data_IF_564892573958
#
_entry.id   IF_564892573958
#
_cell.length_a   1.000
_cell.length_b   1.000
_cell.length_c   1.000
_cell.angle_alpha   90.00
_cell.angle_beta   90.00
_cell.angle_gamma   90.00
#
_symmetry.space_group_name_H-M   'P 1'
#
loop_
_entity.id
_entity.type
_entity.pdbx_description
1 polymer ?
#
# COMPACT_ATOMS: atom_id res chain seq x y z
N UNK A 1 -38.06 -19.37 -20.35
CA UNK A 1 -38.12 -18.22 -19.86
C UNK A 1 -36.07 -18.37 -19.34
N UNK A 2 -35.39 -16.89 -18.74
CA UNK A 2 -34.62 -17.15 -18.52
C UNK A 2 -34.48 -17.16 -16.64
N UNK A 3 -33.45 -17.80 -15.91
CA UNK A 3 -34.10 -18.46 -14.25
C UNK A 3 -33.58 -17.02 -14.04
N UNK A 4 -33.67 -16.65 -12.72
CA UNK A 4 -33.06 -15.60 -12.12
C UNK A 4 -31.61 -15.51 -11.73
N UNK A 5 -31.49 -16.87 -11.61
CA UNK A 5 -29.69 -17.53 -11.53
C UNK A 5 -28.70 -17.22 -13.01
N UNK A 6 -29.74 -17.50 -13.68
CA UNK A 6 -28.47 -17.29 -15.11
C UNK A 6 -29.03 -15.40 -15.44
N UNK A 7 -29.71 -14.98 -14.88
CA UNK A 7 -29.24 -13.17 -15.68
C UNK A 7 -28.76 -12.37 -14.07
N UNK A 8 -28.62 -13.39 -12.86
CA UNK A 8 -27.62 -13.12 -11.92
C UNK A 8 -26.46 -13.28 -12.66
N UNK A 9 -25.81 -14.41 -12.71
CA UNK A 9 -24.81 -15.21 -13.66
C UNK A 9 -24.16 -13.79 -14.53
N UNK A 10 -24.98 -13.68 -15.16
CA UNK A 10 -24.82 -12.47 -16.91
C UNK A 10 -24.59 -11.70 -16.16
N UNK A 11 -25.16 -11.02 -15.45
CA UNK A 11 -24.76 -9.44 -14.24
C UNK A 11 -23.24 -9.59 -14.07
N UNK A 12 -22.65 -10.22 -13.26
CA UNK A 12 -21.80 -10.95 -12.51
C UNK A 12 -20.71 -10.88 -13.64
N UNK A 13 -20.74 -11.08 -14.75
CA UNK A 13 -19.72 -11.73 -15.51
C UNK A 13 -19.22 -10.47 -16.67
N UNK A 14 -20.55 -9.52 -16.86
CA UNK A 14 -20.70 -8.46 -17.34
C UNK A 14 -19.90 -7.47 -16.12
N UNK A 15 -20.14 -7.02 -15.02
CA UNK A 15 -19.63 -6.42 -14.24
C UNK A 15 -17.80 -6.30 -13.71
N UNK A 16 -17.41 -8.11 -14.07
CA UNK A 16 -16.25 -8.44 -14.31
C UNK A 16 -16.03 -7.95 -15.30
N UNK A 17 -15.97 -7.89 -16.56
CA UNK A 17 -15.37 -7.86 -17.79
C UNK A 17 -15.61 -6.20 -18.10
N UNK A 18 -15.81 -5.63 -17.37
CA UNK A 18 -16.25 -3.71 -17.04
C UNK A 18 -15.39 -3.44 -16.06
N UNK A 19 -14.44 -4.12 -15.68
CA UNK A 19 -13.31 -4.14 -14.24
C UNK A 19 -14.50 -2.91 -12.87
N UNK A 20 -15.59 -3.10 -13.08
CA UNK A 20 -16.11 -2.73 -11.79
C UNK A 20 -16.74 -3.60 -10.71
N UNK A 21 -16.60 -4.86 -10.92
CA UNK A 21 -16.75 -5.81 -9.73
C UNK A 21 -15.23 -6.01 -9.15
N UNK A 22 -14.04 -5.90 -10.03
CA UNK A 22 -13.01 -6.09 -9.44
C UNK A 22 -12.56 -4.81 -8.56
N UNK A 23 -12.70 -3.41 -8.76
CA UNK A 23 -12.50 -2.01 -8.52
C UNK A 23 -13.54 -2.44 -7.07
N UNK A 24 -15.03 -2.47 -7.28
CA UNK A 24 -15.10 -2.94 -5.99
C UNK A 24 -14.98 -3.71 -4.83
N UNK A 25 -14.28 -4.80 -5.04
CA UNK A 25 -13.76 -6.22 -4.56
C UNK A 25 -12.10 -5.30 -3.60
N UNK A 26 -11.52 -4.35 -4.89
CA UNK A 26 -10.42 -3.73 -4.41
C UNK A 26 -10.65 -2.87 -3.11
N UNK A 27 -11.73 -1.60 -3.33
CA UNK A 27 -12.06 -1.02 -2.48
C UNK A 27 -12.62 -1.23 -1.28
N UNK A 28 -13.15 -2.37 -1.03
CA UNK A 28 -13.62 -2.95 0.12
C UNK A 28 -12.89 -4.16 0.90
N UNK A 29 -11.48 -4.47 0.35
CA UNK A 29 -10.34 -4.83 0.88
C UNK A 29 -9.64 -3.92 1.57
N UNK A 30 -9.29 -2.75 0.79
CA UNK A 30 -8.95 -1.33 1.28
C UNK A 30 -9.51 -0.81 2.64
N UNK A 31 -11.43 -0.73 2.66
CA UNK A 31 -11.87 -0.55 3.41
C UNK A 31 -11.41 -1.37 4.86
N UNK A 32 -11.12 -2.25 4.88
CA UNK A 32 -11.34 -3.66 5.58
C UNK A 32 -9.94 -3.49 6.54
N UNK A 33 -8.85 -3.45 5.72
CA UNK A 33 -7.75 -3.22 5.35
C UNK A 33 -7.75 -1.61 6.76
N UNK A 34 -8.02 -0.52 6.62
CA UNK A 34 -7.82 0.24 7.20
C UNK A 34 -8.65 -0.15 8.50
N UNK A 35 -9.84 -0.74 8.51
CA UNK A 35 -10.77 -0.41 9.74
C UNK A 35 -9.74 -1.22 10.48
N UNK A 36 -8.99 -2.68 9.66
CA UNK A 36 -8.05 -3.28 10.94
C UNK A 36 -6.43 -2.93 11.05
N UNK A 37 -6.24 -1.87 11.17
CA UNK A 37 -4.83 -1.08 10.59
C UNK A 37 -5.29 -0.87 11.74
N UNK A 38 -3.97 -1.41 13.03
CA UNK A 38 -3.89 -0.67 13.93
C UNK A 38 -2.61 0.48 14.29
N UNK A 39 -3.32 1.54 13.98
CA UNK A 39 -2.22 2.68 13.67
C UNK A 39 -1.11 2.61 14.98
N UNK A 40 -1.22 2.56 16.12
CA UNK A 40 -0.50 2.36 17.36
C UNK A 40 0.63 1.60 17.00
N UNK A 41 0.62 0.47 16.49
CA UNK A 41 2.17 0.09 16.34
C UNK A 41 3.01 0.92 15.18
N UNK A 42 4.13 0.95 15.88
CA UNK A 42 4.77 2.09 15.02
C UNK A 42 5.56 0.93 13.77
N UNK A 43 5.56 1.56 12.49
CA UNK A 43 5.90 0.71 11.59
C UNK A 43 7.50 0.97 11.22
N UNK A 44 8.00 -0.16 10.99
CA UNK A 44 9.22 -1.06 11.34
C UNK A 44 10.23 0.05 10.08
N UNK A 45 11.12 0.75 10.92
CA UNK A 45 12.65 1.93 10.81
C UNK A 45 13.09 0.70 9.06
N UNK A 46 12.98 1.99 8.47
CA UNK A 46 13.83 1.31 7.06
C UNK A 46 14.79 0.92 7.33
N UNK A 47 15.47 -0.17 7.22
CA UNK A 47 16.74 -0.87 7.03
C UNK A 47 17.51 -0.67 6.10
N UNK A 48 18.50 -0.54 5.81
CA UNK A 48 19.15 -0.65 4.04
C UNK A 48 18.53 -1.89 3.76
N UNK A 49 19.06 -3.13 4.65
CA UNK A 49 18.48 -4.43 3.79
C UNK A 49 17.14 -4.17 3.03
N UNK A 50 16.02 -3.36 3.84
CA UNK A 50 14.80 -3.51 3.31
C UNK A 50 14.51 -2.11 2.17
N UNK A 51 15.62 -0.89 1.97
CA UNK A 51 15.54 0.02 0.79
C UNK A 51 15.84 -1.16 -0.55
N UNK A 52 17.05 -2.17 -0.21
CA UNK A 52 17.36 -2.84 -1.02
C UNK A 52 16.52 -4.07 -1.38
N UNK A 53 15.71 -4.47 -0.71
CA UNK A 53 14.71 -5.12 -1.05
C UNK A 53 13.73 -4.52 -1.89
N UNK A 54 13.46 -3.93 -1.53
CA UNK A 54 12.11 -2.44 -2.19
C UNK A 54 12.81 -2.56 -3.56
N UNK A 55 13.82 -2.00 -4.03
CA UNK A 55 14.79 -1.87 -5.58
C UNK A 55 14.59 -3.50 -5.81
N UNK A 56 14.75 -4.08 -5.48
CA UNK A 56 14.96 -5.68 -6.24
C UNK A 56 13.41 -5.92 -6.73
N UNK A 57 12.89 -5.56 -6.09
CA UNK A 57 10.92 -5.56 -6.18
C UNK A 57 10.67 -4.68 -7.02
N UNK A 58 11.00 -3.31 -7.26
CA UNK A 58 10.99 -2.43 -8.24
C UNK A 58 11.49 -3.21 -9.79
N UNK A 59 12.63 -3.67 -9.83
CA UNK A 59 13.27 -4.21 -10.96
C UNK A 59 12.60 -5.35 -11.48
N UNK A 60 12.09 -5.71 -10.37
CA UNK A 60 11.29 -7.18 -10.84
C UNK A 60 10.02 -6.62 -11.73
N UNK A 61 8.71 -5.26 -11.01
CA UNK A 61 8.00 -5.26 -11.64
C UNK A 61 8.23 -4.45 -12.84
N UNK A 62 9.23 -3.73 -12.99
CA UNK A 62 9.43 -2.74 -14.31
C UNK A 62 9.98 -3.74 -15.35
N UNK A 63 11.19 -5.31 -15.20
CA UNK A 63 11.47 -5.92 -15.83
C UNK A 63 10.19 -6.82 -16.74
N UNK A 64 9.06 -6.75 -15.93
CA UNK A 64 7.87 -7.75 -16.34
C UNK A 64 6.72 -7.08 -16.49
N UNK A 65 7.02 -5.31 -16.98
CA UNK A 65 6.44 -4.09 -17.57
C UNK A 65 4.80 -4.27 -16.72
N UNK A 66 5.10 -4.39 -15.47
CA UNK A 66 4.13 -3.88 -14.28
C UNK A 66 3.79 -3.05 -14.21
N UNK A 67 3.69 -1.63 -14.69
CA UNK A 67 3.92 -0.33 -14.42
C UNK A 67 3.27 0.38 -13.87
N UNK A 68 2.03 0.07 -13.57
CA UNK A 68 1.10 0.43 -12.53
C UNK A 68 1.19 0.16 -11.08
N UNK A 69 1.57 -0.82 -10.88
CA UNK A 69 1.84 -1.54 -10.05
C UNK A 69 3.42 -0.79 -9.38
N UNK A 70 4.60 -0.94 -10.12
CA UNK A 70 5.78 -0.03 -10.44
C UNK A 70 5.42 1.55 -9.02
N UNK A 71 4.42 1.50 -10.26
CA UNK A 71 4.20 3.12 -9.76
C UNK A 71 3.78 3.17 -8.47
N UNK A 72 2.95 2.43 -7.83
CA UNK A 72 2.13 2.75 -6.58
C UNK A 72 3.76 2.30 -5.56
N UNK A 73 4.21 1.20 -5.60
CA UNK A 73 5.43 1.18 -5.00
C UNK A 73 6.39 2.63 -4.84
N UNK A 74 6.62 3.05 -5.49
CA UNK A 74 7.51 4.30 -6.08
C UNK A 74 7.09 5.61 -4.77
N UNK A 75 5.38 5.65 -4.57
CA UNK A 75 4.71 6.83 -4.14
C UNK A 75 4.74 6.51 -2.93
N UNK A 76 4.29 4.99 -2.30
CA UNK A 76 4.39 4.59 -0.94
C UNK A 76 5.88 4.48 -0.13
N UNK A 77 6.76 4.53 -1.32
CA UNK A 77 8.52 4.41 -0.31
C UNK A 77 8.34 5.98 -0.12
N UNK A 78 8.17 7.35 -1.13
CA UNK A 78 8.59 8.45 -1.15
C UNK A 78 8.19 8.65 0.02
N UNK A 79 6.57 8.34 0.75
CA UNK A 79 5.83 8.89 2.29
C UNK A 79 6.46 7.95 2.70
N UNK A 80 7.26 6.98 3.19
CA UNK A 80 7.83 6.64 4.25
C UNK A 80 9.23 7.46 4.50
N UNK A 81 9.91 8.10 3.47
CA UNK A 81 11.20 8.76 3.42
C UNK A 81 11.32 10.00 4.52
N UNK A 82 9.66 10.28 4.12
CA UNK A 82 9.12 11.90 4.93
C UNK A 82 8.60 11.51 5.83
N UNK A 83 7.94 10.48 6.36
CA UNK A 83 7.70 10.23 7.57
C UNK A 83 9.09 9.68 8.61
N UNK A 84 9.97 9.10 8.01
CA UNK A 84 11.20 8.51 8.58
C UNK A 84 11.61 10.11 9.05
N UNK A 85 11.89 11.21 8.08
CA UNK A 85 12.57 12.07 8.21
C UNK A 85 11.77 13.20 9.46
N UNK A 86 10.27 13.12 9.22
CA UNK A 86 9.79 13.58 10.04
C UNK A 86 9.82 13.09 12.16
N UNK A 87 9.97 11.81 12.42
CA UNK A 87 10.11 11.32 13.47
C UNK A 87 11.67 11.52 14.18
N UNK A 88 12.43 11.71 13.33
CA UNK A 88 14.19 12.01 13.84
C UNK A 88 14.00 13.44 14.28
N UNK A 89 13.06 14.47 13.17
CA UNK A 89 13.35 15.93 13.66
C UNK A 89 12.91 16.47 15.16
N UNK A 90 11.98 15.11 15.39
CA UNK A 90 11.37 15.63 16.96
C UNK A 90 12.65 15.10 17.98
N UNK A 91 12.67 14.02 17.60
CA UNK A 91 13.64 13.90 19.00
C UNK A 91 15.00 14.30 19.21
N UNK A 92 15.49 15.42 18.48
CA UNK A 92 16.83 16.27 18.50
C UNK A 92 16.11 17.67 19.75
N UNK A 93 15.30 17.54 20.47
CA UNK A 93 14.46 18.84 21.13
C UNK A 93 14.72 18.13 22.55
N UNK A 94 15.22 17.03 22.84
CA UNK A 94 15.43 16.49 24.07
C UNK A 94 17.01 16.08 24.03
N UNK A 95 17.68 16.37 24.58
CA UNK A 95 19.04 16.38 25.22
C UNK A 95 19.31 17.65 26.51
N UNK A 96 19.14 16.92 27.59
CA UNK A 96 19.47 17.57 28.99
C UNK A 96 20.74 18.14 28.63
N UNK A 97 21.18 19.67 28.83
CA UNK A 97 22.43 19.52 29.49
C UNK A 97 23.03 18.96 30.55
N UNK A 98 23.82 18.37 30.55
CA UNK A 98 24.63 18.01 31.54
C UNK A 98 25.31 19.31 32.12
N UNK A 99 24.55 20.16 33.37
CA UNK A 99 25.14 20.73 34.11
C UNK A 99 26.47 20.31 35.06
N UNK A 100 27.58 20.96 34.94
CA UNK A 100 29.13 20.14 35.36
C UNK A 100 28.87 21.08 36.97
#
# INVERSE_FOLDING_TARGET
MATVAELKAVLKDTLEKRGVLGHLKARIRAEVFNALDDESEPRPSLSHENFLINELIREYLEFNKYKYTASVLIAEEHLRQEQARGSNAENLHTSPTVKR
#
